data_IF_116230047923
#
_entry.id   IF_116230047923
#
_cell.length_a   1.000
_cell.length_b   1.000
_cell.length_c   1.000
_cell.angle_alpha   90.00
_cell.angle_beta   90.00
_cell.angle_gamma   90.00
#
_symmetry.space_group_name_H-M   'P 1'
#
loop_
_entity.id
_entity.type
_entity.pdbx_description
1 polymer ?
#
# COMPACT_ATOMS: atom_id res chain seq x y z
N UNK A 1 -4.00 61.11 51.33
CA UNK A 1 -3.75 60.33 49.70
C UNK A 1 -4.12 58.97 49.97
N UNK A 2 -4.98 58.57 49.60
CA UNK A 2 -4.95 57.23 49.99
C UNK A 2 -5.02 55.96 48.63
N UNK A 3 -4.87 55.13 49.13
CA UNK A 3 -3.83 53.88 48.32
C UNK A 3 -4.61 52.79 48.14
N UNK A 4 -5.43 52.44 47.37
CA UNK A 4 -6.90 51.23 47.28
C UNK A 4 -6.05 50.40 46.76
N UNK A 5 -6.03 49.25 47.98
CA UNK A 5 -6.08 47.98 47.58
C UNK A 5 -6.93 47.07 46.51
N UNK A 6 -6.50 46.55 45.68
CA UNK A 6 -7.31 45.19 44.97
C UNK A 6 -6.41 44.20 44.64
N UNK A 7 -6.47 43.20 45.88
CA UNK A 7 -6.55 41.79 45.21
C UNK A 7 -7.74 41.33 44.85
N UNK A 8 -7.57 41.03 43.61
CA UNK A 8 -8.97 40.78 43.17
C UNK A 8 -8.47 38.54 43.39
N UNK A 9 -9.30 37.98 43.98
CA UNK A 9 -9.59 36.70 43.79
C UNK A 9 -9.03 35.80 42.61
N UNK A 10 -8.58 34.79 42.45
CA UNK A 10 -8.77 33.86 41.96
C UNK A 10 -9.44 32.96 41.66
N UNK A 11 -10.52 32.97 41.68
CA UNK A 11 -11.51 31.69 41.58
C UNK A 11 -11.24 30.70 40.58
N UNK A 12 -9.98 29.82 41.20
CA UNK A 12 -9.47 28.26 40.56
C UNK A 12 -10.27 27.44 41.48
N UNK A 13 -11.62 26.34 40.72
CA UNK A 13 -12.50 25.25 41.03
C UNK A 13 -13.37 24.96 40.73
N UNK A 14 -13.51 25.10 39.18
CA UNK A 14 -14.75 24.53 38.52
C UNK A 14 -14.28 23.61 37.36
N UNK A 15 -13.53 23.31 36.85
CA UNK A 15 -12.94 22.95 35.82
C UNK A 15 -12.18 21.16 35.80
N UNK A 16 -12.30 20.64 37.13
CA UNK A 16 -11.91 19.41 37.41
C UNK A 16 -12.82 18.41 36.76
N UNK A 17 -14.35 18.48 36.97
CA UNK A 17 -15.47 17.57 36.60
C UNK A 17 -15.07 16.89 34.80
N UNK A 18 -15.30 18.23 34.40
CA UNK A 18 -15.20 17.21 32.82
C UNK A 18 -14.07 16.33 32.07
N UNK A 19 -13.65 15.84 32.79
CA UNK A 19 -12.42 15.20 32.69
C UNK A 19 -12.95 13.84 32.65
N UNK A 20 -13.83 13.63 33.78
CA UNK A 20 -13.92 12.34 34.47
C UNK A 20 -15.16 11.58 33.92
N UNK A 21 -16.16 12.13 32.94
CA UNK A 21 -17.29 11.73 32.49
C UNK A 21 -17.48 11.22 31.40
N UNK A 22 -16.41 11.98 30.26
CA UNK A 22 -16.10 11.34 28.95
C UNK A 22 -15.19 9.73 29.06
N UNK A 23 -14.79 9.40 29.84
CA UNK A 23 -14.20 8.16 29.73
C UNK A 23 -15.56 7.31 30.32
N UNK A 24 -16.29 7.34 30.98
CA UNK A 24 -17.64 5.91 31.32
C UNK A 24 -18.35 6.26 30.26
N UNK A 25 -18.65 7.19 29.73
CA UNK A 25 -19.69 6.72 28.44
C UNK A 25 -19.73 6.38 27.12
N UNK A 26 -18.45 6.23 26.98
CA UNK A 26 -18.25 5.58 25.08
C UNK A 26 -18.00 4.18 25.57
N UNK A 27 -19.26 3.09 24.73
CA UNK A 27 -18.60 1.78 24.89
C UNK A 27 -17.65 1.76 24.27
N UNK A 28 -16.95 0.16 24.74
CA UNK A 28 -15.43 0.27 24.07
C UNK A 28 -15.41 0.20 22.51
N UNK A 29 -14.62 0.45 21.80
CA UNK A 29 -13.96 1.01 20.96
C UNK A 29 -14.76 1.77 20.11
N UNK A 30 -15.54 3.22 20.89
CA UNK A 30 -16.09 3.67 20.49
C UNK A 30 -17.77 3.35 19.54
N UNK A 31 -17.70 2.14 19.75
CA UNK A 31 -19.03 1.61 19.33
C UNK A 31 -20.61 2.09 19.82
N UNK A 32 -21.41 2.68 18.81
CA UNK A 32 -22.81 3.45 18.87
C UNK A 32 -23.80 2.13 18.21
N UNK A 33 -24.33 1.53 19.20
CA UNK A 33 -25.07 0.16 19.72
C UNK A 33 -26.29 0.91 18.89
N UNK A 34 -27.43 0.23 17.82
CA UNK A 34 -28.98 0.85 17.68
C UNK A 34 -29.63 0.34 18.92
N UNK A 35 -30.08 1.62 19.29
CA UNK A 35 -31.32 2.10 20.81
C UNK A 35 -32.48 1.11 20.21
N UNK A 36 -32.97 -0.14 20.98
CA UNK A 36 -33.95 -0.60 20.95
C UNK A 36 -35.16 0.10 20.89
N UNK A 37 -35.03 1.08 21.75
CA UNK A 37 -36.21 1.92 22.50
C UNK A 37 -36.46 3.53 21.17
N UNK A 38 -35.82 3.27 20.23
CA UNK A 38 -35.97 4.35 19.27
C UNK A 38 -36.25 4.12 17.77
N UNK A 39 -36.36 2.60 18.02
CA UNK A 39 -36.68 2.06 16.37
C UNK A 39 -38.32 1.84 16.20
N UNK A 40 -38.72 2.10 14.78
CA UNK A 40 -40.35 2.04 14.55
C UNK A 40 -41.09 0.78 15.17
N UNK A 41 -42.18 1.07 15.33
CA UNK A 41 -43.00 0.09 15.37
C UNK A 41 -43.88 -0.55 15.15
N UNK A 42 -43.48 -0.62 13.18
CA UNK A 42 -44.17 -0.91 12.41
C UNK A 42 -43.23 -2.13 11.87
N UNK A 43 -43.20 -3.28 11.81
CA UNK A 43 -42.01 -4.26 11.51
C UNK A 43 -41.33 -4.13 10.34
N UNK A 44 -41.88 -3.40 8.99
CA UNK A 44 -41.28 -3.29 8.10
C UNK A 44 -40.62 -2.26 8.06
N UNK A 45 -40.98 -0.61 8.90
CA UNK A 45 -40.05 0.27 8.65
C UNK A 45 -38.92 -0.07 9.78
N UNK A 46 -39.52 -1.00 11.23
CA UNK A 46 -38.03 -1.55 12.42
C UNK A 46 -36.88 -2.67 10.92
N UNK A 47 -37.59 -3.17 10.30
CA UNK A 47 -36.54 -3.83 9.34
C UNK A 47 -35.80 -3.16 8.34
N UNK A 48 -35.88 -2.53 8.08
CA UNK A 48 -35.72 -1.46 7.16
C UNK A 48 -34.27 -0.10 7.64
N UNK A 49 -34.77 0.49 9.01
CA UNK A 49 -34.11 1.11 9.85
C UNK A 49 -32.71 0.16 10.64
N UNK A 50 -33.04 -1.11 11.05
CA UNK A 50 -32.14 -2.03 11.44
C UNK A 50 -31.01 -2.31 9.89
N UNK A 51 -31.99 -2.74 8.77
CA UNK A 51 -30.99 -2.81 7.45
C UNK A 51 -29.93 -1.26 7.12
N UNK A 52 -30.36 -0.73 7.24
CA UNK A 52 -29.21 0.92 7.10
C UNK A 52 -28.56 1.30 8.40
N UNK A 53 -28.86 0.55 9.66
CA UNK A 53 -28.01 0.75 10.56
C UNK A 53 -26.76 -0.06 10.30
N UNK A 54 -27.06 -1.25 10.07
CA UNK A 54 -25.66 -2.37 9.56
C UNK A 54 -25.49 -1.96 8.28
N UNK A 55 -26.09 -1.23 7.36
CA UNK A 55 -25.17 -0.87 6.48
C UNK A 55 -24.17 0.88 6.63
N UNK A 56 -24.96 1.50 7.80
CA UNK A 56 -23.85 2.41 8.10
C UNK A 56 -22.71 1.85 9.33
N UNK A 57 -23.12 1.01 9.65
CA UNK A 57 -21.67 0.25 10.52
C UNK A 57 -20.50 -0.34 9.25
N UNK A 58 -20.94 -0.86 8.55
CA UNK A 58 -19.93 -1.71 7.37
C UNK A 58 -19.77 -0.43 6.88
N UNK A 59 -20.45 0.94 6.08
CA UNK A 59 -19.30 1.65 5.70
C UNK A 59 -18.68 2.77 7.02
N UNK A 60 -18.86 2.77 8.04
CA UNK A 60 -18.51 3.19 9.45
C UNK A 60 -16.53 2.23 9.50
N UNK A 61 -16.80 1.29 9.62
CA UNK A 61 -15.79 -0.41 9.48
C UNK A 61 -15.06 -0.13 8.35
N UNK A 62 -15.95 0.07 7.17
CA UNK A 62 -14.35 0.23 5.70
C UNK A 62 -13.87 1.85 5.93
N UNK A 63 -14.53 2.55 6.41
CA UNK A 63 -13.61 3.95 6.44
C UNK A 63 -12.51 3.57 7.57
N UNK A 64 -12.84 3.18 8.42
CA UNK A 64 -11.65 3.05 9.49
C UNK A 64 -10.55 2.50 9.32
N UNK A 65 -10.76 1.27 8.39
CA UNK A 65 -9.70 0.39 7.57
C UNK A 65 -9.10 1.49 6.87
N UNK A 66 -9.79 2.29 6.04
CA UNK A 66 -8.59 2.55 5.05
C UNK A 66 -7.90 4.36 5.87
N UNK A 67 -8.73 4.39 6.86
CA UNK A 67 -7.91 5.44 8.13
C UNK A 67 -6.32 5.28 8.77
N UNK A 68 -6.80 3.61 8.85
CA UNK A 68 -5.66 2.63 9.58
C UNK A 68 -4.66 2.64 8.33
N UNK A 69 -5.15 2.19 7.41
CA UNK A 69 -3.81 1.75 6.07
C UNK A 69 -3.45 3.58 5.70
N UNK A 70 -3.76 4.10 5.78
CA UNK A 70 -3.28 5.40 4.85
C UNK A 70 -2.33 6.03 6.69
N UNK A 71 -2.87 5.91 7.66
CA UNK A 71 -1.98 6.35 8.91
C UNK A 71 -0.79 5.12 9.05
N UNK A 72 -1.01 3.86 9.08
CA UNK A 72 0.15 2.73 8.65
C UNK A 72 0.93 2.83 7.33
N UNK A 73 0.87 3.60 6.38
CA UNK A 73 1.70 3.83 5.18
C UNK A 73 2.44 4.95 5.85
N UNK A 74 1.75 6.13 6.37
CA UNK A 74 2.86 7.29 6.65
C UNK A 74 3.95 6.62 7.87
N UNK A 75 3.08 6.77 8.62
CA UNK A 75 4.08 6.20 10.00
C UNK A 75 5.42 5.12 9.78
N UNK A 76 5.08 4.01 8.86
CA UNK A 76 6.30 3.37 8.71
C UNK A 76 6.70 3.33 7.63
N UNK A 77 6.22 4.18 6.30
CA UNK A 77 6.92 5.16 5.32
C UNK A 77 7.95 6.22 5.29
N UNK A 78 7.48 6.63 5.99
CA UNK A 78 8.65 8.00 6.46
C UNK A 78 9.60 7.46 7.27
N UNK A 79 10.28 6.94 8.54
CA UNK A 79 10.96 6.37 9.35
C UNK A 79 11.77 5.32 7.84
N UNK A 80 11.13 4.66 7.08
CA UNK A 80 11.63 4.28 6.28
C UNK A 80 12.30 5.10 5.26
N UNK A 81 12.04 5.81 4.90
CA UNK A 81 13.10 7.17 4.11
C UNK A 81 14.15 7.54 4.47
N UNK A 82 13.93 7.82 5.66
CA UNK A 82 15.56 8.41 6.75
C UNK A 82 16.13 6.63 6.77
N UNK A 83 16.19 6.18 6.83
CA UNK A 83 16.73 4.17 6.86
C UNK A 83 17.31 4.58 5.59
N UNK A 84 16.92 4.70 4.99
CA UNK A 84 17.22 4.53 3.01
C UNK A 84 18.34 5.51 3.09
N UNK A 85 17.65 6.97 2.73
CA UNK A 85 18.46 7.76 2.47
C UNK A 85 19.39 8.11 3.78
N UNK A 86 19.60 8.24 4.36
CA UNK A 86 21.13 7.76 5.67
C UNK A 86 21.99 7.25 5.95
N UNK A 87 21.27 5.61 4.55
CA UNK A 87 21.94 4.31 4.85
C UNK A 87 21.93 3.73 6.46
N UNK A 88 20.87 4.04 7.11
CA UNK A 88 21.09 3.48 8.67
C UNK A 88 21.24 2.39 9.04
N UNK A 89 20.71 1.33 8.11
CA UNK A 89 20.87 0.01 7.81
C UNK A 89 21.93 -0.57 8.04
N UNK A 90 23.40 0.16 8.01
CA UNK A 90 24.88 -0.02 7.93
C UNK A 90 25.03 0.14 9.36
N UNK A 91 24.36 0.72 10.28
CA UNK A 91 25.05 0.78 11.76
C UNK A 91 24.30 -0.55 12.66
N UNK A 92 23.83 -1.09 11.86
CA UNK A 92 23.30 -3.08 12.23
C UNK A 92 24.03 -4.00 11.17
N UNK A 93 25.32 -3.27 10.86
CA UNK A 93 25.97 -4.08 10.19
C UNK A 93 25.88 -4.73 8.59
N UNK A 94 24.50 -4.80 8.19
CA UNK A 94 24.17 -4.35 7.03
C UNK A 94 24.84 -3.42 6.17
N UNK A 95 25.25 -3.99 4.91
CA UNK A 95 26.27 -3.83 3.92
C UNK A 95 25.43 -3.26 2.59
N UNK A 96 24.05 -3.71 2.27
CA UNK A 96 23.35 -3.02 1.34
C UNK A 96 21.65 -2.96 2.03
N UNK A 97 21.01 -2.27 1.98
CA UNK A 97 18.98 -2.77 2.08
C UNK A 97 18.25 -3.96 1.88
N UNK A 98 18.95 -4.91 1.12
CA UNK A 98 18.00 -5.54 0.44
C UNK A 98 18.11 -6.73 1.93
N UNK A 99 19.13 -7.25 2.31
CA UNK A 99 19.41 -8.24 3.72
C UNK A 99 18.61 -7.56 4.55
N UNK A 100 18.92 -6.55 4.68
CA UNK A 100 18.03 -5.36 6.05
C UNK A 100 17.08 -5.66 5.70
N UNK A 101 15.73 -5.30 4.56
CA UNK A 101 14.44 -5.55 4.53
C UNK A 101 14.00 -6.78 4.81
N UNK A 102 14.67 -8.01 3.96
CA UNK A 102 14.21 -9.17 4.16
C UNK A 102 14.08 -10.11 5.54
N UNK A 103 15.39 -9.97 6.21
CA UNK A 103 15.89 -10.18 7.51
C UNK A 103 15.01 -9.70 8.54
N UNK A 104 15.21 -8.38 8.54
CA UNK A 104 14.69 -7.41 10.35
C UNK A 104 13.10 -6.94 9.52
N UNK A 105 12.75 -6.26 8.35
CA UNK A 105 11.24 -5.50 8.15
C UNK A 105 10.61 -6.53 7.43
N UNK A 106 11.09 -8.15 6.98
CA UNK A 106 10.31 -8.99 6.24
C UNK A 106 9.47 -8.65 5.30
N UNK A 107 9.92 -7.53 4.26
CA UNK A 107 9.42 -6.84 3.24
C UNK A 107 10.93 -6.78 2.16
N UNK A 108 10.32 -7.02 1.23
CA UNK A 108 11.21 -6.90 -0.21
C UNK A 108 11.48 -5.56 -0.12
N UNK A 109 13.18 -5.15 -1.00
CA UNK A 109 13.36 -3.67 -0.97
C UNK A 109 12.54 -3.46 -2.16
N UNK A 110 11.72 -3.83 -2.80
CA UNK A 110 10.75 -3.22 -3.92
C UNK A 110 9.43 -2.53 -2.76
N UNK A 111 9.02 -3.14 -1.82
CA UNK A 111 7.96 -2.95 -1.11
C UNK A 111 8.71 -1.31 -0.13
N UNK A 112 9.42 -1.65 0.44
CA UNK A 112 10.50 -0.60 0.83
C UNK A 112 10.42 0.79 0.22
N UNK A 113 10.65 0.80 -1.14
CA UNK A 113 10.78 2.10 -1.99
C UNK A 113 9.37 2.34 -2.61
N UNK A 114 8.61 1.50 -2.58
CA UNK A 114 6.92 1.61 -2.65
C UNK A 114 6.51 2.38 -1.36
N UNK A 115 6.72 1.81 0.05
CA UNK A 115 6.00 2.61 1.10
C UNK A 115 6.54 4.16 0.86
N UNK A 116 7.97 4.12 1.15
CA UNK A 116 8.27 5.02 1.28
C UNK A 116 8.07 6.48 0.12
N UNK A 117 7.63 6.15 -1.20
CA UNK A 117 7.05 6.98 -2.18
C UNK A 117 5.45 7.42 -1.75
N UNK A 118 4.82 5.94 -1.56
CA UNK A 118 3.19 6.22 -1.43
C UNK A 118 3.32 6.85 0.11
N UNK A 119 4.08 6.87 1.33
CA UNK A 119 3.92 8.05 2.05
C UNK A 119 4.34 9.33 2.06
N UNK A 120 5.40 9.69 1.03
CA UNK A 120 5.40 10.87 0.89
C UNK A 120 4.34 11.78 -0.03
N UNK A 121 3.70 10.63 -0.87
CA UNK A 121 2.62 11.04 -1.68
C UNK A 121 1.22 11.30 -0.84
N UNK A 122 1.08 11.18 0.47
CA UNK A 122 -0.39 10.73 1.12
C UNK A 122 0.17 12.10 2.06
N UNK A 123 1.48 12.41 2.46
CA UNK A 123 1.73 13.56 3.36
C UNK A 123 1.51 14.46 2.28
N UNK A 124 1.72 14.69 1.09
CA UNK A 124 1.90 15.80 0.02
C UNK A 124 0.11 16.23 -0.19
N UNK A 125 -0.73 15.81 -0.47
CA UNK A 125 -1.86 14.96 -0.53
C UNK A 125 -2.59 15.31 0.59
N UNK A 126 -1.85 15.32 2.44
CA UNK A 126 -2.97 15.72 3.03
C UNK A 126 -4.20 16.66 3.69
N UNK A 127 -3.86 17.85 2.96
CA UNK A 127 -4.57 19.02 3.21
C UNK A 127 -5.79 19.06 1.98
N UNK A 128 -5.97 17.91 1.11
CA UNK A 128 -7.24 17.60 0.20
C UNK A 128 -8.04 16.51 0.76
N UNK A 129 -7.25 16.16 2.27
CA UNK A 129 -8.66 14.91 3.29
C UNK A 129 -9.61 15.99 3.52
N UNK A 130 -9.59 17.07 4.07
CA UNK A 130 -10.13 18.60 4.50
C UNK A 130 -11.37 18.26 3.53
N UNK A 131 -11.35 18.33 2.80
CA UNK A 131 -12.25 18.09 1.14
C UNK A 131 -12.75 16.95 0.51
N UNK A 132 -12.50 15.87 1.07
CA UNK A 132 -13.01 14.51 0.89
C UNK A 132 -13.51 13.73 2.45
N UNK A 133 -14.58 13.09 2.11
CA UNK A 133 -15.48 12.84 2.93
C UNK A 133 -15.29 10.90 3.30
N UNK A 134 -13.75 10.86 2.34
CA UNK A 134 -13.12 9.24 2.39
C UNK A 134 -11.64 10.00 2.31
N UNK A 135 -10.23 9.25 3.10
CA UNK A 135 -9.36 9.18 3.03
C UNK A 135 -8.80 8.90 1.50
N UNK A 136 -7.55 9.85 1.28
CA UNK A 136 -7.39 9.25 -0.17
C UNK A 136 -6.23 8.11 -0.09
N UNK A 137 -6.65 7.38 -0.76
CA UNK A 137 -5.15 5.94 -0.87
C UNK A 137 -4.45 6.36 -1.79
N UNK A 138 -3.21 5.36 -1.35
CA UNK A 138 -2.04 5.40 -2.26
C UNK A 138 -2.43 5.59 -3.29
N UNK A 139 -3.20 4.75 -4.30
CA UNK A 139 -2.86 4.82 -5.58
C UNK A 139 -3.91 6.00 -6.19
N UNK A 140 -4.93 7.01 -4.94
CA UNK A 140 -5.29 8.34 -6.17
C UNK A 140 -4.35 9.34 -5.37
N UNK A 141 -3.23 9.39 -4.45
CA UNK A 141 -2.71 10.39 -4.14
C UNK A 141 -0.93 10.07 -5.31
N UNK A 142 -0.71 8.92 -5.98
CA UNK A 142 -0.11 8.78 -6.98
C UNK A 142 -0.47 9.71 -8.30
N UNK A 143 -1.78 10.05 -8.29
CA UNK A 143 -2.12 10.81 -9.40
C UNK A 143 -2.36 12.64 -8.97
N UNK A 144 -2.67 12.37 -7.53
CA UNK A 144 -2.71 14.06 -7.16
C UNK A 144 -1.52 14.59 -6.85
N UNK A 145 -0.45 14.04 -6.77
CA UNK A 145 0.50 14.46 -6.02
C UNK A 145 1.51 15.23 -7.08
N UNK A 146 1.52 14.65 -8.22
CA UNK A 146 2.22 15.18 -9.34
C UNK A 146 1.54 17.04 -9.70
N UNK A 147 -0.13 16.65 -9.48
CA UNK A 147 -0.22 17.99 -9.50
C UNK A 147 -0.44 18.81 -8.96
N UNK A 148 0.12 18.76 -7.36
CA UNK A 148 0.64 19.45 -6.24
C UNK A 148 1.96 20.26 -7.30
N UNK A 149 2.63 19.78 -7.25
CA UNK A 149 3.94 20.07 -8.03
C UNK A 149 3.84 21.47 -9.42
N UNK A 150 2.47 21.46 -10.16
CA UNK A 150 2.59 22.34 -10.80
C UNK A 150 2.11 23.57 -10.51
N UNK A 151 2.68 24.71 -11.16
CA UNK A 151 1.69 26.40 -11.00
C UNK A 151 0.29 26.09 -10.47
N UNK A 152 -0.09 26.80 -9.24
CA UNK A 152 -1.09 26.82 -8.43
C UNK A 152 -1.47 25.18 -8.59
N UNK A 153 -0.72 24.74 -8.09
CA UNK A 153 -1.10 22.83 -7.81
C UNK A 153 -2.53 22.81 -6.84
N UNK A 154 -1.74 23.15 -5.69
CA UNK A 154 -3.25 22.85 -4.84
C UNK A 154 -4.37 23.49 -4.95
N UNK A 155 -4.49 24.06 -5.86
CA UNK A 155 -5.95 24.33 -6.81
C UNK A 155 -6.31 23.55 -7.58
N UNK A 156 -5.62 23.29 -8.37
CA UNK A 156 -5.54 22.17 -9.16
C UNK A 156 -5.54 20.87 -9.14
N UNK A 157 -5.40 21.04 -7.87
CA UNK A 157 -5.72 19.00 -7.45
C UNK A 157 -7.07 19.33 -6.52
N UNK A 158 -7.52 20.24 -5.77
CA UNK A 158 -8.48 20.06 -5.59
C UNK A 158 -9.63 20.46 -6.67
N UNK A 159 -9.34 20.81 -7.57
CA UNK A 159 -10.33 21.51 -8.35
C UNK A 159 -10.80 19.85 -9.13
N UNK A 160 -9.74 19.10 -9.46
CA UNK A 160 -9.96 17.83 -10.04
C UNK A 160 -10.23 16.84 -8.80
N UNK A 161 -9.88 16.67 -7.63
CA UNK A 161 -10.93 15.89 -6.70
C UNK A 161 -12.62 16.25 -6.49
N UNK A 162 -12.78 17.77 -6.71
CA UNK A 162 -14.27 18.16 -6.65
C UNK A 162 -15.02 17.61 -7.82
N UNK A 163 -13.96 17.95 -9.42
CA UNK A 163 -15.11 17.47 -10.13
C UNK A 163 -15.27 15.82 -10.25
N UNK A 164 -14.05 15.15 -9.87
CA UNK A 164 -14.26 13.53 -9.69
C UNK A 164 -15.41 13.30 -8.94
N UNK A 165 -15.62 13.94 -7.49
CA UNK A 165 -16.31 13.73 -6.88
C UNK A 165 -17.62 13.65 -6.75
N UNK A 166 -18.12 14.97 -7.58
CA UNK A 166 -19.40 15.22 -8.20
C UNK A 166 -20.21 14.88 -9.23
N UNK A 167 -18.69 13.99 -10.18
CA UNK A 167 -18.97 12.49 -11.07
C UNK A 167 -19.42 11.54 -10.66
N UNK A 168 -19.08 10.51 -9.38
CA UNK A 168 -19.61 9.96 -8.66
C UNK A 168 -18.47 9.64 -8.19
N UNK A 169 -18.02 8.30 -8.60
CA UNK A 169 -16.74 7.17 -7.61
C UNK A 169 -15.43 7.75 -8.07
N UNK A 170 -14.59 8.14 -6.14
CA UNK A 170 -13.44 8.67 -6.65
C UNK A 170 -12.43 7.39 -7.06
N UNK A 171 -11.82 7.56 -8.13
CA UNK A 171 -10.89 6.12 -7.83
C UNK A 171 -9.54 6.85 -8.49
N UNK A 172 -8.21 6.37 -9.01
CA UNK A 172 -7.40 6.65 -9.38
C UNK A 172 -7.85 7.08 -10.91
N UNK A 173 -8.43 6.03 -11.62
CA UNK A 173 -8.80 5.92 -13.34
C UNK A 173 -9.81 7.21 -13.39
N UNK A 174 -10.68 7.40 -12.60
CA UNK A 174 -11.71 8.63 -12.59
C UNK A 174 -10.97 9.76 -12.36
N UNK A 175 -10.00 10.11 -11.28
CA UNK A 175 -9.17 11.32 -11.12
C UNK A 175 -7.86 11.61 -12.35
N UNK A 176 -7.74 10.72 -12.61
CA UNK A 176 -6.58 10.76 -14.16
C UNK A 176 -7.14 11.25 -14.83
N UNK A 177 -8.28 10.44 -15.27
CA UNK A 177 -9.42 11.01 -16.52
C UNK A 177 -9.72 12.65 -16.51
N UNK A 178 -10.18 12.69 -15.06
CA UNK A 178 -10.66 14.14 -14.70
C UNK A 178 -8.89 15.26 -14.83
N UNK A 179 -8.13 14.96 -14.31
CA UNK A 179 -6.89 15.46 -14.58
C UNK A 179 -6.28 16.05 -16.07
N UNK A 180 -6.61 14.44 -17.00
CA UNK A 180 -6.32 14.87 -18.26
C UNK A 180 -7.32 15.96 -19.00
N UNK A 181 -8.84 16.00 -18.65
CA UNK A 181 -9.32 16.48 -19.36
C UNK A 181 -9.84 17.93 -18.65
N UNK A 182 -8.93 17.89 -17.60
CA UNK A 182 -8.76 19.70 -17.20
C UNK A 182 -7.68 20.21 -17.46
N UNK A 183 -6.46 19.51 -18.52
CA UNK A 183 -5.04 19.54 -19.02
C UNK A 183 -4.19 19.90 -17.95
N UNK A 184 -4.52 18.97 -16.34
CA UNK A 184 -3.27 19.40 -15.67
C UNK A 184 -2.43 18.05 -15.89
N UNK A 185 -2.87 16.88 -16.38
CA UNK A 185 -1.73 15.54 -16.48
C UNK A 185 -1.26 15.38 -17.60
N UNK A 186 -0.83 16.70 -18.83
CA UNK A 186 -0.37 16.62 -20.16
C UNK A 186 1.05 16.36 -19.85
N UNK A 187 1.47 16.90 -18.90
CA UNK A 187 3.24 16.30 -18.42
C UNK A 187 3.57 15.79 -17.42
N UNK A 188 3.12 14.59 -16.91
CA UNK A 188 3.51 14.25 -15.86
C UNK A 188 5.08 13.78 -16.48
N UNK A 189 6.26 14.29 -15.87
CA UNK A 189 7.79 14.29 -16.79
C UNK A 189 7.30 12.44 -15.71
N UNK A 190 7.65 11.31 -16.73
CA UNK A 190 8.18 9.89 -16.60
C UNK A 190 7.21 9.07 -16.37
N UNK A 191 6.35 9.44 -16.76
CA UNK A 191 5.26 8.85 -17.95
C UNK A 191 5.19 8.78 -19.40
N UNK A 192 6.15 8.59 -20.73
CA UNK A 192 6.02 7.52 -21.44
C UNK A 192 4.43 6.96 -21.86
N UNK A 193 3.50 7.89 -22.54
CA UNK A 193 2.24 7.17 -22.33
C UNK A 193 2.50 5.27 -23.01
N UNK A 194 1.60 4.93 -22.32
CA UNK A 194 1.78 3.42 -22.73
C UNK A 194 1.32 3.42 -23.84
N UNK A 195 1.12 4.21 -24.58
CA UNK A 195 0.80 4.63 -25.97
C UNK A 195 1.79 5.11 -26.96
N UNK A 196 2.95 5.50 -26.43
CA UNK A 196 4.07 5.74 -27.01
C UNK A 196 5.48 4.34 -26.35
N UNK A 197 5.49 3.50 -25.67
CA UNK A 197 5.89 2.66 -25.43
C UNK A 197 5.89 2.03 -27.51
N UNK A 198 7.03 1.81 -27.73
CA UNK A 198 6.97 0.82 -29.16
C UNK A 198 5.71 -0.14 -29.15
N UNK A 199 4.73 0.10 -30.00
CA UNK A 199 3.81 -1.75 -30.28
C UNK A 199 4.78 -2.05 -30.18
N UNK A 200 5.25 -3.27 -29.24
CA UNK A 200 5.80 -4.46 -29.28
C UNK A 200 4.79 -5.32 -30.19
N UNK A 201 5.28 -5.61 -31.17
CA UNK A 201 4.45 -6.63 -31.68
C UNK A 201 3.67 -7.79 -31.23
N UNK A 202 2.44 -8.32 -30.63
CA UNK A 202 1.90 -9.59 -29.72
C UNK A 202 2.71 -10.75 -30.19
N UNK A 203 3.22 -11.07 -32.10
CA UNK A 203 4.04 -11.72 -31.89
C UNK A 203 5.54 -11.52 -31.73
N UNK A 204 6.06 -10.31 -31.65
CA UNK A 204 7.39 -9.92 -31.46
C UNK A 204 7.69 -10.76 -29.62
N UNK A 205 6.52 -10.24 -29.00
CA UNK A 205 6.72 -10.60 -27.41
C UNK A 205 6.51 -12.10 -27.43
N UNK A 206 5.78 -12.75 -27.73
CA UNK A 206 5.52 -14.31 -28.09
C UNK A 206 6.64 -14.77 -28.03
N UNK A 207 7.50 -13.89 -29.21
CA UNK A 207 8.57 -14.87 -29.53
C UNK A 207 9.95 -14.42 -28.63
N UNK A 208 9.55 -13.11 -27.84
CA UNK A 208 10.59 -13.17 -26.82
C UNK A 208 10.58 -13.68 -25.46
N UNK A 209 9.03 -13.96 -25.33
CA UNK A 209 8.95 -15.04 -24.35
C UNK A 209 9.36 -16.60 -24.47
N UNK A 210 8.89 -17.03 -25.71
CA UNK A 210 9.47 -18.54 -26.30
C UNK A 210 11.39 -18.45 -26.22
N UNK A 211 11.85 -17.07 -26.32
CA UNK A 211 13.51 -17.31 -26.23
C UNK A 211 14.08 -17.50 -25.11
N UNK A 212 12.93 -16.37 -24.18
CA UNK A 212 13.68 -16.33 -22.85
C UNK A 212 12.85 -18.04 -22.21
N UNK A 213 12.12 -18.54 -22.19
CA UNK A 213 11.82 -20.00 -22.08
C UNK A 213 12.51 -20.79 -22.28
N UNK A 214 12.86 -21.34 -23.17
CA UNK A 214 13.91 -21.72 -24.33
C UNK A 214 14.88 -21.66 -23.43
N UNK A 215 15.99 -20.61 -23.34
CA UNK A 215 16.95 -20.55 -22.30
C UNK A 215 17.44 -20.59 -21.17
N UNK A 216 15.53 -20.66 -20.35
CA UNK A 216 15.75 -20.92 -18.87
C UNK A 216 15.68 -22.36 -18.84
N UNK A 217 14.82 -22.82 -19.65
CA UNK A 217 15.08 -24.63 -19.79
C UNK A 217 16.67 -25.11 -20.26
N UNK A 218 17.71 -24.33 -21.30
CA UNK A 218 18.41 -24.83 -21.42
C UNK A 218 19.72 -24.68 -20.05
N UNK A 219 19.45 -23.25 -19.38
CA UNK A 219 20.09 -23.01 -18.59
C UNK A 219 19.84 -24.45 -17.25
N UNK A 220 18.54 -24.84 -17.08
CA UNK A 220 17.62 -25.77 -16.08
C UNK A 220 18.63 -27.45 -16.09
N UNK A 221 18.76 -28.20 -17.26
CA UNK A 221 19.18 -29.12 -18.15
C UNK A 221 20.88 -28.88 -17.68
N UNK A 222 20.94 -27.26 -18.01
CA UNK A 222 23.09 -27.87 -17.52
C UNK A 222 23.06 -27.97 -16.33
N UNK A 223 22.48 -27.11 -15.66
CA UNK A 223 22.68 -27.14 -13.68
C UNK A 223 22.22 -28.68 -13.45
N UNK A 224 21.28 -29.49 -13.68
CA UNK A 224 21.00 -30.59 -13.80
C UNK A 224 21.77 -31.39 -14.08
N UNK A 225 22.71 -31.54 -15.15
CA UNK A 225 23.78 -32.04 -15.56
C UNK A 225 25.03 -32.26 -14.45
N UNK A 226 25.13 -30.83 -14.45
CA UNK A 226 26.41 -30.31 -13.02
C UNK A 226 26.22 -30.96 -11.72
N UNK A 227 24.71 -31.32 -11.15
CA UNK A 227 24.32 -31.90 -10.03
C UNK A 227 24.74 -33.33 -10.22
N UNK A 228 24.29 -33.63 -10.98
CA UNK A 228 24.08 -35.77 -11.39
C UNK A 228 26.17 -35.40 -11.60
N UNK A 229 26.95 -34.90 -12.39
CA UNK A 229 27.93 -35.00 -12.20
C UNK A 229 28.82 -34.89 -10.99
N UNK A 230 28.28 -33.67 -10.18
CA UNK A 230 28.80 -33.67 -8.66
C UNK A 230 28.56 -34.52 -8.17
N UNK A 231 27.41 -35.46 -8.00
CA UNK A 231 26.87 -36.67 -6.95
C UNK A 231 27.59 -37.81 -7.43
N UNK A 232 27.49 -38.14 -9.25
CA UNK A 232 28.97 -39.48 -9.27
C UNK A 232 30.22 -39.30 -8.89
N UNK A 233 30.57 -38.06 -9.02
CA UNK A 233 31.96 -37.37 -8.11
C UNK A 233 32.04 -37.82 -6.99
N UNK A 234 30.89 -38.07 -6.08
CA UNK A 234 31.31 -38.06 -4.26
C UNK A 234 31.89 -39.51 -3.73
N UNK A 235 31.62 -40.59 -4.90
CA UNK A 235 32.55 -41.81 -4.33
C UNK A 235 34.12 -41.98 -4.36
N UNK A 236 34.70 -40.78 -4.72
CA UNK A 236 35.95 -40.63 -4.15
C UNK A 236 36.17 -40.16 -2.76
N UNK A 237 35.55 -39.89 -2.20
CA UNK A 237 35.57 -39.57 -0.44
C UNK A 237 35.44 -38.73 0.52
N UNK A 238 34.66 -37.43 -0.47
CA UNK A 238 34.11 -36.34 -0.07
C UNK A 238 32.49 -36.25 0.91
N UNK A 239 32.37 -36.57 1.78
CA UNK A 239 30.94 -37.13 2.72
C UNK A 239 30.18 -35.98 2.20
N UNK A 240 29.27 -36.40 1.30
CA UNK A 240 28.06 -35.37 1.08
C UNK A 240 26.79 -34.79 1.68
N UNK A 241 26.49 -33.90 1.56
CA UNK A 241 25.55 -33.58 1.84
C UNK A 241 23.90 -34.05 1.65
N UNK A 242 23.45 -34.89 2.96
CA UNK A 242 22.25 -36.35 2.69
C UNK A 242 21.62 -35.68 1.28
N UNK A 243 22.49 -37.27 0.81
CA UNK A 243 22.38 -38.20 -0.52
C UNK A 243 20.86 -37.96 -1.06
N UNK A 244 19.90 -38.47 0.07
CA UNK A 244 18.46 -38.87 0.07
C UNK A 244 18.10 -37.21 -0.34
N UNK A 245 18.59 -35.89 -0.11
CA UNK A 245 17.79 -34.99 0.06
C UNK A 245 18.14 -34.33 -1.43
N UNK A 246 19.19 -34.55 -1.72
CA UNK A 246 19.97 -34.08 -3.50
C UNK A 246 19.04 -34.83 -4.42
N UNK A 247 18.73 -36.14 -4.03
CA UNK A 247 18.02 -37.31 -5.06
C UNK A 247 16.42 -36.31 -5.34
N UNK A 248 15.96 -35.76 -3.61
CA UNK A 248 14.75 -35.51 -4.24
C UNK A 248 14.82 -33.95 -4.95
N UNK A 249 15.29 -32.90 -3.98
CA UNK A 249 16.06 -31.71 -5.23
C UNK A 249 16.20 -31.68 -6.41
N UNK A 250 16.62 -32.36 -6.99
CA UNK A 250 17.34 -33.50 -8.64
C UNK A 250 15.54 -33.32 -8.85
N UNK A 251 15.23 -34.68 -8.69
CA UNK A 251 13.71 -34.67 -8.87
C UNK A 251 12.76 -33.49 -9.05
N UNK A 252 12.57 -33.03 -8.32
CA UNK A 252 11.75 -31.65 -8.12
C UNK A 252 12.12 -30.77 -9.15
N UNK A 253 13.37 -30.21 -9.56
CA UNK A 253 13.84 -29.69 -10.83
C UNK A 253 13.57 -30.40 -11.53
N UNK A 254 13.86 -31.51 -12.09
CA UNK A 254 13.60 -32.41 -13.27
C UNK A 254 11.72 -32.30 -13.59
N UNK A 255 11.39 -32.54 -12.59
CA UNK A 255 9.64 -32.56 -12.66
C UNK A 255 8.63 -30.61 -13.09
N UNK A 256 9.68 -29.41 -12.42
CA UNK A 256 9.78 -28.34 -12.93
C UNK A 256 10.07 -28.03 -14.11
N UNK A 257 11.56 -28.74 -14.86
CA UNK A 257 11.89 -28.19 -15.52
C UNK A 257 10.43 -28.75 -17.13
N UNK A 258 9.99 -30.20 -16.50
CA UNK A 258 8.92 -30.77 -17.66
C UNK A 258 7.91 -30.03 -17.73
N UNK A 259 7.46 -29.27 -16.52
CA UNK A 259 6.35 -28.55 -16.89
C UNK A 259 6.48 -27.09 -17.31
N UNK A 260 7.60 -26.70 -17.31
CA UNK A 260 7.93 -25.30 -18.32
C UNK A 260 8.05 -26.21 -19.68
N UNK A 261 8.57 -26.61 -20.32
CA UNK A 261 8.84 -26.93 -21.20
C UNK A 261 6.93 -27.38 -21.83
N UNK A 262 6.32 -28.25 -21.37
CA UNK A 262 4.83 -28.35 -21.71
C UNK A 262 3.82 -27.42 -21.85
N UNK A 263 4.54 -26.25 -21.22
CA UNK A 263 3.77 -24.75 -21.40
C UNK A 263 4.42 -24.18 -22.36
N UNK A 264 5.33 -24.19 -22.82
CA UNK A 264 5.91 -23.56 -24.01
C UNK A 264 5.58 -24.38 -25.27
N UNK A 265 5.05 -25.76 -24.73
CA UNK A 265 4.68 -26.11 -26.17
C UNK A 265 2.88 -26.15 -26.40
N UNK A 266 2.39 -25.56 -25.94
CA UNK A 266 0.79 -25.05 -25.47
C UNK A 266 0.46 -23.57 -25.87
N UNK A 267 1.75 -22.74 -26.30
CA UNK A 267 1.91 -21.64 -26.86
C UNK A 267 2.08 -21.58 -28.46
#
# INVERSE_FOLDING_TARGET
MNVGSSLSAIDDDEDEEFFINDLVGRLPYGAEPVDPARLPTEPRARLDALLEAMQAADAKASLSVRHAKARWTIEKGIPLGILVDERAYEAAGYTALEPFADEVLHISRGHVYELVGDARRLVAVAPLSEISDKPLVPSQAKVLAPILELESGMEKARKTLLETQQAGKVTAATLKRTAVRLGYAAKLPGQASADDAPKVDPAELAAQVNRELHAAASAAERAVALLTSALASVDEGVAPADSKTASVDLSRLRTAAERIARRADRV
#
